data_IF_093822357938
#
_entry.id   IF_093822357938
#
_cell.length_a   1.000
_cell.length_b   1.000
_cell.length_c   1.000
_cell.angle_alpha   90.00
_cell.angle_beta   90.00
_cell.angle_gamma   90.00
#
_symmetry.space_group_name_H-M   'P 1'
#
loop_
_entity.id
_entity.type
_entity.pdbx_description
1 polymer ?
#
# COMPACT_ATOMS: atom_id res chain seq x y z
N UNK A 1 5.54 6.31 4.85
CA UNK A 1 4.25 6.60 5.48
C UNK A 1 3.30 5.66 4.94
N UNK A 2 2.02 5.03 6.43
CA UNK A 2 1.25 3.99 6.07
C UNK A 2 0.30 4.92 6.67
N UNK A 3 -0.94 3.63 6.61
CA UNK A 3 -2.37 4.17 6.86
C UNK A 3 -2.80 2.61 8.39
N UNK A 4 -3.03 3.79 9.74
CA UNK A 4 -3.00 2.57 10.83
C UNK A 4 -4.25 2.75 11.17
N UNK A 5 -5.08 1.40 11.41
CA UNK A 5 -6.29 1.15 11.56
C UNK A 5 -7.25 0.20 10.24
N UNK A 6 -6.91 0.55 8.67
CA UNK A 6 -7.60 0.13 8.12
C UNK A 6 -6.88 -1.22 7.13
N UNK A 7 -5.47 -1.95 7.42
CA UNK A 7 -4.85 -2.68 6.82
C UNK A 7 -6.00 -4.01 6.05
N UNK A 8 -6.12 -4.11 5.07
CA UNK A 8 -6.94 -5.34 4.62
C UNK A 8 -6.15 -6.45 4.52
N UNK A 9 -4.48 -6.41 3.82
CA UNK A 9 -4.18 -7.35 3.64
C UNK A 9 -2.24 -7.24 3.15
N UNK A 10 -1.52 -7.63 4.92
CA UNK A 10 -0.30 -7.42 4.17
C UNK A 10 0.58 -8.79 3.95
N UNK A 11 1.69 -8.51 2.78
CA UNK A 11 2.20 -10.03 2.29
C UNK A 11 3.60 -9.47 1.79
N UNK A 12 4.44 -10.62 1.22
CA UNK A 12 5.22 -10.17 0.72
C UNK A 12 5.15 -9.74 -0.38
N UNK A 13 6.43 -8.97 -1.44
CA UNK A 13 6.33 -9.13 -3.01
C UNK A 13 7.95 -8.28 -3.47
N UNK A 14 7.84 -8.26 -4.39
CA UNK A 14 9.32 -8.56 -5.14
C UNK A 14 9.80 -6.76 -5.44
N UNK A 15 8.54 -6.00 -5.15
CA UNK A 15 8.33 -4.63 -5.82
C UNK A 15 6.96 -4.24 -5.65
N UNK A 16 7.25 -2.41 -5.49
CA UNK A 16 6.14 -1.98 -5.67
C UNK A 16 5.26 -2.01 -6.22
N UNK A 17 5.74 -2.28 -7.99
CA UNK A 17 4.60 -2.82 -8.87
C UNK A 17 3.58 -4.16 -8.61
N UNK A 18 4.50 -5.09 -7.91
CA UNK A 18 4.20 -6.33 -7.67
C UNK A 18 3.03 -5.96 -6.67
N UNK A 19 3.23 -5.35 -5.22
CA UNK A 19 2.00 -5.10 -4.35
C UNK A 19 1.18 -3.55 -5.33
N UNK A 20 0.99 -2.84 -5.98
CA UNK A 20 -0.11 -2.17 -6.55
C UNK A 20 -0.62 -3.20 -6.99
N UNK A 21 0.41 -4.70 -8.57
CA UNK A 21 -1.31 -5.57 -8.71
C UNK A 21 -1.85 -6.52 -7.69
N UNK A 22 -1.41 -6.57 -6.53
CA UNK A 22 -2.21 -6.91 -5.88
C UNK A 22 -3.17 -6.27 -4.66
N UNK A 23 -2.95 -5.01 -5.23
CA UNK A 23 -4.16 -3.91 -4.35
C UNK A 23 -5.26 -3.71 -5.58
N UNK A 24 -5.06 -3.90 -6.81
CA UNK A 24 -6.13 -3.59 -8.14
C UNK A 24 -6.50 -5.09 -8.61
N UNK A 25 -6.15 -6.26 -7.81
CA UNK A 25 -6.85 -7.73 -7.93
C UNK A 25 -7.69 -7.25 -6.52
N UNK A 26 -7.81 -6.58 -5.75
CA UNK A 26 -9.16 -6.47 -4.48
C UNK A 26 -9.87 -5.58 -4.94
N UNK A 27 -11.31 -5.37 -4.86
CA UNK A 27 -11.99 -4.62 -5.22
C UNK A 27 -11.97 -3.52 -3.59
N UNK A 28 -11.51 -4.14 -2.63
CA UNK A 28 -11.50 -3.42 -1.35
C UNK A 28 -10.33 -2.69 -1.16
N UNK A 29 -9.41 -2.61 -1.78
CA UNK A 29 -7.64 -1.93 -1.82
C UNK A 29 -8.51 -0.68 -2.04
N UNK A 30 -7.86 0.26 -1.62
CA UNK A 30 -8.31 1.74 -1.80
C UNK A 30 -6.74 2.40 -1.94
N UNK A 31 -5.72 1.66 -1.54
CA UNK A 31 -4.28 2.29 -1.48
C UNK A 31 -3.39 1.26 -0.96
N UNK A 32 -1.97 1.18 -1.26
CA UNK A 32 -1.10 0.49 -1.20
C UNK A 32 0.62 1.53 -0.15
N UNK A 33 1.16 0.60 0.66
CA UNK A 33 2.19 1.06 1.21
C UNK A 33 3.22 -0.17 0.88
N UNK A 34 4.18 0.07 0.33
CA UNK A 34 5.28 -0.80 0.12
C UNK A 34 6.56 -0.48 0.93
N UNK A 35 7.33 -1.20 1.81
CA UNK A 35 8.78 -1.23 2.47
C UNK A 35 9.67 -1.03 1.04
N UNK A 36 10.71 0.23 1.79
CA UNK A 36 11.47 0.69 0.79
C UNK A 36 13.23 0.09 0.92
N UNK A 37 13.58 -0.83 0.44
CA UNK A 37 15.07 -1.01 0.14
C UNK A 37 15.70 -1.33 -0.97
N UNK A 38 17.09 -1.32 -0.95
CA UNK A 38 17.75 -1.14 -1.64
C UNK A 38 18.71 -2.82 -2.13
N UNK A 39 18.10 -3.29 -0.91
CA UNK A 39 18.48 -4.96 -0.79
C UNK A 39 17.43 -5.80 -1.57
N UNK A 40 18.08 -6.43 -2.76
CA UNK A 40 16.88 -7.20 -3.68
C UNK A 40 16.64 -8.34 -2.43
N UNK A 41 15.26 -8.69 -2.93
CA UNK A 41 14.19 -10.06 -2.38
C UNK A 41 13.10 -9.22 -1.75
N UNK A 42 12.11 -9.81 -0.93
CA UNK A 42 11.17 -9.44 -0.19
C UNK A 42 11.16 -8.21 0.39
N UNK A 43 9.99 -7.51 -0.05
CA UNK A 43 9.37 -6.14 0.73
C UNK A 43 8.47 -6.47 1.39
N UNK A 44 8.03 -5.46 2.59
CA UNK A 44 6.58 -5.74 2.87
C UNK A 44 5.60 -5.30 2.07
N UNK A 45 4.20 -5.63 1.97
CA UNK A 45 3.40 -4.66 1.21
C UNK A 45 2.11 -4.64 1.73
N UNK A 46 1.58 -3.97 2.10
CA UNK A 46 0.45 -3.31 3.04
C UNK A 46 -0.78 -2.65 2.17
N UNK A 47 -1.94 -3.37 2.34
CA UNK A 47 -2.99 -3.45 1.29
C UNK A 47 -4.27 -2.51 2.34
N UNK A 48 -4.15 -1.39 1.98
CA UNK A 48 -5.26 -0.55 2.78
C UNK A 48 -6.95 -0.58 2.40
N UNK A 49 -8.02 -0.45 3.03
CA UNK A 49 -9.42 -0.15 2.35
C UNK A 49 -9.48 1.41 2.81
N UNK A 50 -8.99 2.18 3.06
CA UNK A 50 -8.94 3.70 2.40
C UNK A 50 -8.01 4.42 1.66
N UNK A 51 -7.91 5.95 1.46
CA UNK A 51 -6.85 6.18 0.98
C UNK A 51 -6.78 7.36 2.30
N UNK A 52 -5.08 7.72 1.99
CA UNK A 52 -5.03 8.62 2.87
C UNK A 52 -5.79 9.71 3.01
N UNK A 53 -5.88 10.53 1.74
CA UNK A 53 -6.86 11.88 1.84
C UNK A 53 -8.47 12.06 2.35
N UNK A 54 -9.27 10.72 2.80
CA UNK A 54 -9.87 10.49 3.11
C UNK A 54 -10.07 10.24 5.10
N UNK A 55 -8.66 9.79 5.32
CA UNK A 55 -8.70 9.86 6.71
C UNK A 55 -7.54 9.80 7.23
N UNK A 56 -7.38 11.36 6.70
CA UNK A 56 -5.57 12.25 6.71
C UNK A 56 -5.09 11.63 8.78
N UNK A 57 -6.37 11.59 9.70
CA UNK A 57 -5.83 11.21 11.04
C UNK A 57 -5.64 9.93 11.35
N UNK A 58 -5.87 8.72 10.28
CA UNK A 58 -5.31 7.78 10.09
C UNK A 58 -3.45 7.10 9.65
N UNK A 59 -3.19 8.34 9.38
CA UNK A 59 -2.30 8.66 8.19
C UNK A 59 -0.81 8.67 9.04
N UNK A 60 0.49 7.37 9.21
CA UNK A 60 1.72 7.45 10.22
C UNK A 60 2.77 7.45 9.94
N UNK A 61 3.33 8.47 9.85
CA UNK A 61 4.86 8.28 9.41
C UNK A 61 5.77 6.61 9.79
N UNK A 62 6.09 6.35 9.03
CA UNK A 62 6.65 4.86 8.89
C UNK A 62 8.17 5.02 8.10
N UNK A 63 9.46 4.92 8.63
CA UNK A 63 10.50 5.44 7.77
C UNK A 63 10.73 3.47 7.21
N UNK A 64 10.65 4.07 5.87
CA UNK A 64 10.95 2.83 4.94
C UNK A 64 9.84 2.68 3.92
N UNK A 65 9.19 2.83 4.10
CA UNK A 65 7.79 2.51 3.53
C UNK A 65 7.26 3.90 2.50
N UNK A 66 6.98 3.84 1.48
CA UNK A 66 6.50 4.13 0.72
C UNK A 66 5.18 3.93 0.28
N UNK A 67 4.36 5.34 0.11
CA UNK A 67 2.49 5.12 0.32
C UNK A 67 2.13 5.40 -1.53
N UNK A 68 1.53 4.56 -1.77
CA UNK A 68 0.69 4.92 -2.93
C UNK A 68 -0.67 4.74 -3.01
N UNK A 69 -1.93 5.61 -3.74
CA UNK A 69 -3.39 5.38 -3.74
C UNK A 69 -3.60 4.35 -4.98
N UNK A 70 -4.29 3.41 -4.91
CA UNK A 70 -4.82 3.04 -6.16
C UNK A 70 -5.66 4.10 -6.93
N UNK A 71 -4.78 3.60 -8.32
CA UNK A 71 -5.18 4.16 -9.23
C UNK A 71 -6.21 4.01 -10.09
N UNK A 72 -7.44 4.81 -10.31
CA UNK A 72 -9.00 4.41 -10.83
C UNK A 72 -8.90 4.70 -12.94
N UNK A 73 -8.60 3.05 -13.56
CA UNK A 73 -8.60 3.00 -14.33
C UNK A 73 -10.04 3.10 -14.92
N UNK A 74 -10.22 4.02 -15.88
CA UNK A 74 -11.62 3.94 -16.73
C UNK A 74 -11.58 3.33 -18.16
N UNK A 75 -12.01 2.59 -18.24
CA UNK A 75 -12.34 2.14 -19.94
C UNK A 75 -13.86 2.40 -20.92
#
# INVERSE_FOLDING_TARGET
>A
MVIAGFLLLRTKVANAVECGLKCGQRSACASFAVEYSDSPGSKLCELNTVKAKSHPESVVRKKGFQYYDQAEVFY
#
